data_IF_840729643380
#
_entry.id   IF_840729643380
#
_cell.length_a   1.000
_cell.length_b   1.000
_cell.length_c   1.000
_cell.angle_alpha   90.00
_cell.angle_beta   90.00
_cell.angle_gamma   90.00
#
_symmetry.space_group_name_H-M   'P 1'
#
loop_
_entity.id
_entity.type
_entity.pdbx_description
1 polymer ?
#
# COMPACT_ATOMS: atom_id res chain seq x y z
N UNK A 1 -2.18 23.35 23.44
CA UNK A 1 -3.06 23.16 22.33
C UNK A 1 -2.14 23.34 21.04
N UNK A 2 -1.23 22.85 20.23
CA UNK A 2 -1.21 23.63 18.60
C UNK A 2 -1.80 22.49 17.55
N UNK A 3 -2.56 23.64 17.39
CA UNK A 3 -3.68 23.54 16.44
C UNK A 3 -2.96 22.84 15.34
N UNK A 4 -3.72 21.93 14.29
CA UNK A 4 -3.32 21.24 13.28
C UNK A 4 -3.54 22.28 12.23
N UNK A 5 -2.57 23.07 11.61
CA UNK A 5 -2.82 23.53 10.38
C UNK A 5 -3.50 23.01 9.17
N UNK A 6 -4.81 23.00 8.72
CA UNK A 6 -5.20 22.06 7.37
C UNK A 6 -4.60 23.26 6.82
N UNK A 7 -4.23 22.67 5.37
CA UNK A 7 -3.96 23.01 4.21
C UNK A 7 -4.99 22.65 3.08
N UNK A 8 -5.85 23.37 2.58
CA UNK A 8 -6.84 23.37 1.67
C UNK A 8 -6.07 23.81 0.34
N UNK A 9 -5.87 22.94 -0.94
CA UNK A 9 -5.41 23.52 -1.68
C UNK A 9 -6.90 23.24 -2.68
N UNK A 10 -6.65 24.31 -3.41
CA UNK A 10 -8.19 24.95 -4.31
C UNK A 10 -7.50 24.33 -5.39
N UNK A 11 -7.88 22.89 -6.54
CA UNK A 11 -7.40 22.66 -7.86
C UNK A 11 -7.68 23.68 -8.90
N UNK A 12 -8.73 24.38 -8.54
CA UNK A 12 -9.34 24.93 -9.65
C UNK A 12 -8.36 26.46 -9.66
N UNK A 13 -7.99 26.73 -8.89
CA UNK A 13 -6.87 27.84 -8.49
C UNK A 13 -5.50 27.71 -9.40
N UNK A 14 -5.10 26.62 -9.00
CA UNK A 14 -3.96 25.54 -9.20
C UNK A 14 -3.54 25.90 -10.73
N UNK A 15 -4.63 25.47 -11.52
CA UNK A 15 -4.98 25.36 -13.15
C UNK A 15 -4.89 27.04 -13.89
N UNK A 16 -4.99 27.74 -12.97
CA UNK A 16 -4.99 29.13 -13.52
C UNK A 16 -3.25 29.23 -12.71
N UNK A 17 -2.14 28.59 -12.40
CA UNK A 17 -1.26 29.36 -12.25
C UNK A 17 -0.33 29.01 -13.23
N UNK A 18 0.81 29.58 -13.77
CA UNK A 18 1.84 29.23 -15.20
C UNK A 18 2.70 28.63 -14.01
N UNK A 19 2.36 26.73 -14.47
CA UNK A 19 3.79 25.82 -14.10
C UNK A 19 4.89 26.75 -13.95
N UNK A 20 6.36 26.77 -12.99
CA UNK A 20 7.11 26.78 -12.91
C UNK A 20 8.09 25.86 -13.19
N UNK A 21 9.09 25.95 -13.83
CA UNK A 21 10.28 24.49 -14.04
C UNK A 21 10.63 24.86 -12.42
N UNK A 22 10.73 23.72 -12.31
CA UNK A 22 11.21 23.18 -10.79
C UNK A 22 12.67 22.26 -11.37
N UNK A 23 13.67 22.75 -10.61
CA UNK A 23 14.74 22.08 -11.27
C UNK A 23 14.55 21.04 -10.00
N UNK A 24 15.28 19.24 -10.20
CA UNK A 24 15.50 18.15 -9.52
C UNK A 24 16.17 18.36 -8.30
N UNK A 25 17.27 19.38 -8.74
CA UNK A 25 18.09 19.98 -7.68
C UNK A 25 17.54 20.81 -6.70
N UNK A 26 16.30 21.22 -6.70
CA UNK A 26 15.74 21.85 -6.10
C UNK A 26 14.66 21.67 -4.98
N UNK A 27 14.53 20.05 -5.00
CA UNK A 27 13.77 18.84 -4.31
C UNK A 27 14.43 18.13 -3.33
N UNK A 28 15.69 18.00 -3.80
CA UNK A 28 16.71 17.15 -3.05
C UNK A 28 18.10 17.70 -2.58
N UNK A 29 18.46 17.05 -1.18
CA UNK A 29 19.70 18.11 -0.67
C UNK A 29 20.60 17.15 -1.07
N UNK A 30 20.19 15.54 -1.18
CA UNK A 30 21.86 14.63 -1.48
C UNK A 30 20.99 13.08 -1.98
N UNK A 31 21.81 12.77 -3.00
CA UNK A 31 21.29 11.74 -3.40
C UNK A 31 22.79 10.39 -2.95
N UNK A 32 21.70 9.38 -3.15
CA UNK A 32 22.60 8.13 -1.95
C UNK A 32 22.51 6.97 -3.08
N UNK A 33 23.72 6.31 -4.12
CA UNK A 33 23.15 5.20 -4.94
C UNK A 33 23.60 3.99 -4.11
N UNK A 34 22.85 3.09 -3.62
CA UNK A 34 23.29 2.17 -2.77
C UNK A 34 23.41 0.79 -4.11
N UNK A 35 24.32 0.15 -3.95
CA UNK A 35 24.71 -1.06 -4.56
C UNK A 35 24.46 -2.46 -3.98
N UNK A 36 23.06 -3.34 -4.58
CA UNK A 36 22.37 -4.13 -4.14
C UNK A 36 23.52 -5.44 -4.22
N UNK A 37 23.45 -6.17 -3.27
CA UNK A 37 23.87 -7.40 -3.55
C UNK A 37 23.37 -8.02 -4.68
N UNK A 38 24.50 -9.21 -5.64
CA UNK A 38 24.47 -9.49 -6.95
C UNK A 38 24.60 -10.64 -7.15
N UNK A 39 24.32 -11.88 -5.95
CA UNK A 39 23.94 -13.20 -5.89
C UNK A 39 22.77 -13.30 -6.79
N UNK A 40 22.59 -14.64 -6.78
CA UNK A 40 21.48 -15.00 -7.49
C UNK A 40 20.54 -14.85 -6.65
N UNK A 41 20.59 -15.31 -5.53
CA UNK A 41 18.92 -15.17 -4.65
C UNK A 41 19.15 -14.13 -4.53
N UNK A 42 19.46 -12.82 -4.82
CA UNK A 42 19.48 -11.50 -4.16
C UNK A 42 19.07 -10.70 -5.45
N UNK A 43 18.75 -11.31 -6.49
CA UNK A 43 18.78 -10.71 -7.87
C UNK A 43 17.21 -10.44 -7.80
N UNK A 44 17.11 -8.96 -8.35
CA UNK A 44 15.68 -8.63 -8.66
C UNK A 44 15.06 -8.26 -9.95
N UNK A 45 13.58 -8.20 -10.31
CA UNK A 45 13.77 -7.52 -11.31
C UNK A 45 13.97 -6.53 -11.94
N UNK A 46 13.94 -5.65 -13.24
CA UNK A 46 14.92 -4.70 -13.77
C UNK A 46 13.12 -3.57 -13.13
N UNK A 47 12.53 -3.38 -13.41
CA UNK A 47 11.65 -2.85 -12.33
C UNK A 47 10.45 -3.97 -11.49
N UNK A 48 11.01 -3.46 -10.21
CA UNK A 48 10.35 -3.42 -8.83
C UNK A 48 9.19 -3.30 -8.86
N UNK A 49 7.72 -4.05 -8.17
CA UNK A 49 6.85 -3.64 -8.26
C UNK A 49 6.71 -2.43 -7.30
N UNK A 50 7.85 -2.77 -6.18
CA UNK A 50 7.27 -1.47 -4.69
C UNK A 50 8.58 -1.57 -3.72
N UNK A 51 8.95 -0.24 -3.37
CA UNK A 51 10.15 -0.30 -2.93
C UNK A 51 9.73 0.34 -1.18
N UNK A 52 10.10 -0.31 0.10
CA UNK A 52 10.09 0.31 1.10
C UNK A 52 11.52 0.30 1.65
N UNK A 53 11.71 1.21 2.01
CA UNK A 53 12.89 2.07 2.66
C UNK A 53 13.04 2.42 3.99
N UNK A 54 13.37 2.17 5.26
CA UNK A 54 13.80 2.09 6.75
C UNK A 54 15.22 2.58 7.07
N UNK A 55 15.25 2.63 8.29
CA UNK A 55 16.96 3.19 8.72
C UNK A 55 17.41 2.10 8.54
N UNK A 56 17.36 0.97 8.68
CA UNK A 56 18.70 -0.29 8.20
C UNK A 56 18.08 -0.82 7.04
N UNK A 57 16.81 -0.72 6.55
CA UNK A 57 16.68 -1.70 5.79
C UNK A 57 15.85 -1.66 4.52
N UNK A 58 15.95 -1.93 3.38
CA UNK A 58 15.26 -1.98 1.91
C UNK A 58 14.08 -3.30 1.82
N UNK A 59 12.90 -3.19 1.75
CA UNK A 59 12.35 -4.08 1.36
C UNK A 59 11.80 -3.64 -0.59
N UNK A 60 12.07 -4.80 -0.72
CA UNK A 60 11.95 -4.95 -2.27
C UNK A 60 11.02 -5.64 -2.75
N UNK A 61 9.71 -5.38 -3.16
CA UNK A 61 8.99 -6.56 -4.31
C UNK A 61 9.47 -6.61 -5.83
N UNK A 62 10.26 -8.11 -6.05
CA UNK A 62 10.82 -7.71 -7.35
C UNK A 62 9.97 -7.11 -8.12
N UNK A 63 9.07 -8.46 -8.68
CA UNK A 63 7.86 -8.38 -9.76
C UNK A 63 6.39 -8.61 -9.57
N UNK A 64 5.63 -8.60 -8.72
CA UNK A 64 4.34 -8.94 -8.28
C UNK A 64 3.90 -10.50 -8.36
N UNK A 65 5.63 -11.45 -8.29
CA UNK A 65 5.00 -13.27 -8.37
C UNK A 65 6.18 -13.62 -7.76
N UNK A 66 7.40 -13.22 -7.43
CA UNK A 66 8.48 -13.55 -6.31
C UNK A 66 8.17 -12.98 -4.85
N UNK A 67 8.84 -13.68 -4.53
CA UNK A 67 9.02 -13.40 -2.96
C UNK A 67 9.54 -11.99 -2.36
N UNK A 68 9.24 -11.34 -1.51
CA UNK A 68 9.57 -10.37 -1.13
C UNK A 68 11.33 -10.26 -0.73
N UNK A 69 12.27 -9.43 -1.13
CA UNK A 69 13.30 -9.63 -0.61
C UNK A 69 13.81 -8.42 0.16
N UNK A 70 14.78 -8.83 1.34
CA UNK A 70 14.93 -8.00 2.58
C UNK A 70 16.58 -7.66 2.01
N UNK A 71 17.08 -6.40 2.22
CA UNK A 71 18.13 -5.91 2.61
C UNK A 71 18.81 -5.25 3.42
N UNK A 72 19.92 -4.90 3.74
CA UNK A 72 19.94 -4.24 4.34
C UNK A 72 20.14 -2.70 3.98
N UNK A 73 20.34 -1.58 4.56
CA UNK A 73 20.39 -0.37 3.87
C UNK A 73 21.61 -0.19 2.95
N UNK A 74 22.55 -0.82 3.54
CA UNK A 74 23.84 -1.03 2.84
C UNK A 74 24.26 -1.89 1.43
N UNK A 75 22.85 -2.49 1.17
CA UNK A 75 22.31 -3.11 0.40
C UNK A 75 22.54 -5.16 0.09
N UNK A 76 23.29 -5.60 1.48
CA UNK A 76 23.65 -6.83 1.70
C UNK A 76 22.37 -7.28 1.61
N UNK A 77 21.61 -8.64 0.95
CA UNK A 77 21.22 -9.35 0.70
C UNK A 77 20.93 -9.97 2.38
N UNK A 78 19.15 -9.87 2.90
CA UNK A 78 19.53 -10.86 4.23
C UNK A 78 18.27 -12.01 4.28
N UNK A 79 17.43 -11.76 3.67
CA UNK A 79 16.51 -13.10 3.03
C UNK A 79 15.23 -12.61 2.30
N UNK A 80 14.42 -13.64 2.17
CA UNK A 80 13.33 -13.92 0.93
C UNK A 80 12.36 -13.61 2.26
N UNK A 81 11.16 -13.11 1.94
CA UNK A 81 10.46 -12.40 3.21
C UNK A 81 8.87 -13.71 2.64
N UNK A 82 8.75 -14.71 3.28
CA UNK A 82 7.66 -15.47 2.76
C UNK A 82 7.93 -16.14 1.45
N UNK A 83 6.89 -16.59 0.73
CA UNK A 83 6.91 -17.01 -0.37
C UNK A 83 5.73 -16.74 -1.53
N UNK A 84 5.62 -17.20 -2.67
CA UNK A 84 4.19 -16.92 -3.62
C UNK A 84 3.74 -18.28 -3.31
N UNK A 85 2.50 -18.97 -3.15
CA UNK A 85 1.71 -19.50 -2.91
C UNK A 85 0.42 -19.55 -2.26
N UNK A 86 0.01 -20.79 -1.60
CA UNK A 86 -0.76 -20.85 -0.85
C UNK A 86 -1.01 -21.71 0.71
N UNK A 87 0.49 -22.22 0.97
CA UNK A 87 0.84 -22.76 2.28
C UNK A 87 0.73 -21.45 2.94
N UNK A 88 0.93 -22.25 4.59
CA UNK A 88 1.30 -21.48 5.53
C UNK A 88 2.33 -20.59 5.59
N UNK A 89 2.80 -18.99 5.17
CA UNK A 89 3.51 -18.26 5.06
C UNK A 89 3.37 -17.65 4.00
N UNK A 90 2.67 -18.32 2.83
CA UNK A 90 2.88 -18.13 1.13
C UNK A 90 1.90 -16.89 0.94
N UNK A 91 2.00 -16.08 0.32
CA UNK A 91 0.98 -14.89 0.40
C UNK A 91 0.53 -14.99 -1.95
N UNK A 92 -0.03 -14.61 -2.48
CA UNK A 92 -0.28 -14.36 -3.49
C UNK A 92 0.17 -13.08 -4.09
N UNK A 93 -0.37 -12.25 -3.60
CA UNK A 93 -0.07 -10.89 -4.03
C UNK A 93 0.68 -10.04 -2.64
N UNK A 94 2.07 -9.48 -3.02
CA UNK A 94 2.53 -8.55 -1.77
C UNK A 94 2.36 -6.88 -1.72
N UNK A 95 1.37 -6.77 -2.46
CA UNK A 95 1.10 -4.78 -2.72
C UNK A 95 0.72 -4.52 -1.32
N UNK A 96 0.15 -4.71 -0.62
CA UNK A 96 0.17 -4.23 0.70
C UNK A 96 1.15 -5.01 1.95
N UNK A 97 2.42 -4.78 1.89
CA UNK A 97 3.12 -4.60 2.67
C UNK A 97 3.76 -3.51 3.69
N UNK A 98 4.44 -3.52 4.93
CA UNK A 98 4.67 -2.81 5.95
C UNK A 98 5.88 -3.42 6.62
N UNK A 99 7.32 -2.40 6.37
CA UNK A 99 8.39 -2.99 6.94
C UNK A 99 8.33 -2.00 8.44
N UNK A 100 8.39 -3.00 9.68
CA UNK A 100 8.22 -2.91 11.14
C UNK A 100 9.50 -3.18 11.46
N UNK A 101 10.29 -2.05 11.56
CA UNK A 101 11.67 -2.25 11.55
C UNK A 101 11.66 -2.33 13.41
N UNK A 102 11.23 -1.44 13.75
CA UNK A 102 11.22 -1.29 15.44
C UNK A 102 10.46 -2.84 16.03
N UNK A 103 9.89 -3.98 16.11
CA UNK A 103 9.07 -5.08 16.29
C UNK A 103 10.09 -6.25 15.42
N UNK A 104 11.12 -5.39 14.38
CA UNK A 104 11.63 -6.72 14.10
C UNK A 104 11.37 -7.75 12.95
N UNK A 105 9.90 -7.09 12.03
CA UNK A 105 9.23 -8.06 11.21
C UNK A 105 8.25 -6.92 10.23
N UNK A 106 8.03 -7.72 9.17
CA UNK A 106 7.46 -7.47 8.12
C UNK A 106 5.62 -7.79 8.15
N UNK A 107 4.82 -7.31 8.18
CA UNK A 107 3.61 -7.45 7.47
C UNK A 107 3.26 -7.59 6.06
N UNK A 108 2.20 -8.40 5.42
CA UNK A 108 2.26 -8.55 4.10
C UNK A 108 0.56 -8.69 4.46
N UNK A 109 -0.22 -8.08 4.07
CA UNK A 109 -1.63 -8.03 3.79
C UNK A 109 -2.29 -8.32 2.62
N UNK A 110 -3.21 -9.16 2.18
CA UNK A 110 -3.58 -9.66 1.47
C UNK A 110 -5.02 -9.94 1.59
N UNK A 111 -6.55 -9.20 0.82
CA UNK A 111 -7.32 -9.55 1.00
C UNK A 111 -7.98 -9.33 2.65
N UNK A 112 -8.62 -10.39 3.06
CA UNK A 112 -8.79 -10.06 4.83
C UNK A 112 -7.83 -10.87 5.54
N UNK A 113 -6.46 -11.10 5.06
CA UNK A 113 -5.30 -11.62 6.24
C UNK A 113 -4.43 -10.93 6.19
N UNK A 114 -3.62 -11.39 7.12
CA UNK A 114 -2.33 -10.31 7.38
C UNK A 114 -1.31 -11.46 7.99
N UNK A 115 -0.29 -11.84 6.87
CA UNK A 115 0.92 -12.43 7.16
C UNK A 115 1.97 -11.84 8.03
N UNK A 116 2.61 -12.12 9.47
CA UNK A 116 3.65 -11.94 9.52
C UNK A 116 4.70 -12.77 9.54
N UNK A 117 5.91 -12.24 9.29
CA UNK A 117 7.59 -12.59 9.48
C UNK A 117 8.69 -11.63 10.04
N UNK A 118 9.36 -12.64 10.50
CA UNK A 118 10.46 -11.75 11.20
C UNK A 118 11.97 -11.45 10.03
N UNK A 119 12.58 -10.39 10.24
CA UNK A 119 13.89 -10.29 9.09
C UNK A 119 14.46 -10.98 8.66
N UNK A 120 14.32 -12.05 8.90
CA UNK A 120 14.68 -13.77 8.26
C UNK A 120 14.28 -14.17 7.61
N UNK A 121 12.88 -13.98 7.41
CA UNK A 121 11.93 -14.08 6.76
C UNK A 121 11.12 -15.86 7.08
N UNK A 122 11.29 -15.82 8.21
CA UNK A 122 10.75 -16.72 9.34
C UNK A 122 9.08 -16.73 8.84
N UNK A 123 8.11 -17.46 9.12
CA UNK A 123 6.70 -17.05 8.99
C UNK A 123 6.46 -17.28 10.86
N UNK A 124 5.68 -16.08 11.18
CA UNK A 124 5.45 -16.02 12.41
C UNK A 124 4.20 -16.64 12.89
N UNK A 125 3.17 -15.91 12.34
CA UNK A 125 1.41 -15.66 12.14
C UNK A 125 0.99 -15.12 11.28
N UNK A 126 -0.20 -15.90 10.98
CA UNK A 126 -1.72 -15.00 10.24
C UNK A 126 -2.67 -14.72 11.06
N UNK A 127 -3.26 -13.17 10.64
CA UNK A 127 -4.07 -12.63 11.89
C UNK A 127 -5.00 -12.53 10.49
N UNK A 128 -6.23 -12.36 10.64
CA UNK A 128 -7.71 -11.98 9.80
C UNK A 128 -8.16 -10.86 10.09
N UNK A 129 -8.28 -9.70 9.40
CA UNK A 129 -8.43 -8.34 9.06
C UNK A 129 -10.05 -8.50 8.60
N UNK A 130 -10.98 -8.98 9.99
CA UNK A 130 -12.50 -8.57 9.24
C UNK A 130 -12.99 -7.00 8.89
N UNK A 131 -13.45 -7.72 7.56
CA UNK A 131 -14.00 -6.22 6.96
C UNK A 131 -15.59 -6.44 6.94
N UNK A 132 -16.14 -4.98 7.49
CA UNK A 132 -17.35 -4.38 7.97
C UNK A 132 -18.74 -5.04 6.87
N UNK A 133 -18.46 -4.98 5.91
CA UNK A 133 -18.81 -5.31 4.35
C UNK A 133 -17.63 -5.94 3.16
N UNK A 134 -18.94 -7.09 2.37
CA UNK A 134 -18.11 -7.42 0.94
C UNK A 134 -17.76 -6.31 0.24
N UNK A 135 -16.38 -5.92 -0.05
CA UNK A 135 -15.73 -4.69 -1.11
C UNK A 135 -15.09 -5.79 -1.96
N UNK A 136 -15.33 -5.10 -3.61
CA UNK A 136 -15.01 -6.20 -4.58
C UNK A 136 -13.41 -5.33 -4.98
N UNK A 137 -13.21 -3.96 -4.28
CA UNK A 137 -12.16 -3.35 -4.66
C UNK A 137 -11.80 -2.49 -3.83
N UNK A 138 -10.58 -2.39 -3.07
CA UNK A 138 -9.82 -1.73 -1.54
C UNK A 138 -8.62 -2.02 -1.91
N UNK A 139 -8.33 -0.72 -1.50
CA UNK A 139 -6.72 -0.96 -0.87
C UNK A 139 -6.87 -0.68 0.72
N UNK A 140 -6.07 -1.47 1.45
CA UNK A 140 -5.61 -1.23 2.95
C UNK A 140 -4.82 -1.10 3.44
N UNK A 141 -4.20 0.45 4.01
CA UNK A 141 -2.96 0.71 4.58
C UNK A 141 -3.21 0.28 6.22
N UNK A 142 -1.93 -0.31 6.60
CA UNK A 142 -2.60 -0.98 7.99
C UNK A 142 -1.40 0.08 8.64
N UNK A 143 -1.79 0.41 9.71
CA UNK A 143 -0.31 0.75 11.07
C UNK A 143 -0.74 -0.28 12.11
N UNK A 144 0.40 -0.60 12.37
CA UNK A 144 0.98 -1.50 12.79
C UNK A 144 1.19 -1.25 14.30
N UNK A 145 1.65 0.05 14.32
CA UNK A 145 1.56 0.33 15.93
C UNK A 145 0.59 0.95 17.04
N UNK A 146 -0.77 1.04 15.97
CA UNK A 146 -1.89 1.14 16.24
C UNK A 146 -2.73 0.29 16.39
N UNK A 147 -2.68 -1.22 15.92
CA UNK A 147 -3.17 -1.92 15.30
C UNK A 147 -4.56 -1.73 14.38
N UNK A 148 -4.51 -0.94 13.41
CA UNK A 148 -5.47 0.05 12.88
C UNK A 148 -5.42 -0.28 11.46
N UNK A 149 -6.90 -0.25 10.93
CA UNK A 149 -7.00 -0.62 8.86
C UNK A 149 -7.38 0.60 8.37
N UNK A 150 -6.23 1.23 7.92
CA UNK A 150 -7.04 2.90 6.83
C UNK A 150 -7.58 1.63 5.56
N UNK A 151 -8.90 1.27 5.20
CA UNK A 151 -9.28 0.73 4.60
C UNK A 151 -10.30 1.85 3.01
N UNK A 152 -9.71 1.80 2.14
CA UNK A 152 -9.88 3.16 0.97
C UNK A 152 -11.00 1.78 -0.01
N UNK A 153 -12.22 2.30 0.00
CA UNK A 153 -13.20 1.39 -0.67
C UNK A 153 -12.95 2.32 -2.76
N UNK A 154 -12.59 1.58 -3.40
CA UNK A 154 -12.27 2.02 -4.94
C UNK A 154 -13.90 2.35 -5.49
N UNK A 155 -14.86 3.50 -5.41
CA UNK A 155 -15.90 3.36 -6.29
C UNK A 155 -16.19 3.38 -7.74
N UNK A 156 -15.53 2.21 -7.86
CA UNK A 156 -15.24 1.40 -9.39
C UNK A 156 -16.59 0.44 -9.48
N UNK A 157 -17.51 0.38 -10.46
CA UNK A 157 -18.15 -0.59 -10.70
C UNK A 157 -17.33 -1.30 -11.13
N UNK A 158 -17.80 -3.02 -10.53
CA UNK A 158 -17.36 -3.72 -11.36
C UNK A 158 -17.43 -3.62 -13.05
N UNK A 159 -16.81 -3.82 -13.71
CA UNK A 159 -16.96 -3.84 -14.92
C UNK A 159 -17.58 -5.24 -15.63
N UNK A 160 -17.16 -6.31 -15.02
CA UNK A 160 -17.77 -7.50 -15.47
C UNK A 160 -19.51 -7.60 -14.65
N UNK A 161 -19.52 -6.64 -13.98
CA UNK A 161 -21.09 -6.79 -12.82
C UNK A 161 -21.58 -5.42 -12.44
N UNK A 162 -21.99 -4.41 -13.47
CA UNK A 162 -22.69 -3.41 -13.36
C UNK A 162 -23.63 -2.91 -12.00
N UNK A 163 -24.49 -4.20 -12.18
CA UNK A 163 -25.41 -4.24 -10.81
C UNK A 163 -24.63 -4.58 -8.90
N UNK A 164 -23.14 -4.29 -9.35
CA UNK A 164 -22.79 -4.60 -7.86
C UNK A 164 -22.93 -3.67 -7.01
N UNK A 165 -23.29 -4.02 -5.72
CA UNK A 165 -23.44 -2.63 -4.88
C UNK A 165 -22.17 -2.00 -4.76
N UNK A 166 -22.73 -0.38 -4.82
CA UNK A 166 -21.21 0.18 -4.68
C UNK A 166 -21.30 0.11 -3.03
N UNK A 167 -20.19 0.28 -2.91
CA UNK A 167 -19.82 0.77 -0.91
C UNK A 167 -20.24 2.54 -1.24
N UNK A 168 -21.44 2.48 0.29
CA UNK A 168 -21.66 4.14 0.41
C UNK A 168 -20.96 4.64 1.28
N UNK A 169 -19.63 3.54 1.67
CA UNK A 169 -18.24 4.35 2.31
C UNK A 169 -17.55 4.73 1.03
N UNK A 170 -16.38 6.07 1.01
CA UNK A 170 -15.70 6.16 0.44
C UNK A 170 -14.19 5.65 1.35
N UNK A 171 -14.22 5.69 2.54
CA UNK A 171 -13.25 5.23 3.49
C UNK A 171 -13.95 5.34 5.02
N UNK A 172 -12.75 4.19 5.35
CA UNK A 172 -13.14 3.99 7.46
C UNK A 172 -11.48 3.37 7.36
N UNK A 173 -11.73 4.08 8.96
CA UNK A 173 -10.52 3.45 9.63
C UNK A 173 -11.02 2.58 10.65
N UNK A 174 -10.47 1.36 10.76
CA UNK A 174 -10.82 0.14 11.43
C UNK A 174 -9.90 -0.62 12.35
N UNK A 175 -10.22 -1.34 13.57
CA UNK A 175 -9.30 -1.99 14.25
C UNK A 175 -9.20 -3.54 13.61
N UNK A 176 -8.04 -4.21 13.99
CA UNK A 176 -8.04 -5.13 12.89
C UNK A 176 -9.18 -5.85 12.98
N UNK A 177 -10.07 -6.32 14.13
CA UNK A 177 -11.17 -7.12 14.77
C UNK A 177 -12.92 -6.58 13.87
N UNK A 178 -12.34 -5.10 13.05
CA UNK A 178 -13.57 -4.66 12.02
C UNK A 178 -14.71 -3.46 13.14
N UNK A 179 -14.18 -3.26 13.71
CA UNK A 179 -14.77 -1.89 14.56
C UNK A 179 -14.34 -1.16 13.41
N UNK A 180 -15.59 0.22 13.52
CA UNK A 180 -15.17 0.94 12.13
C UNK A 180 -15.02 1.97 13.52
N UNK A 181 -14.01 2.68 13.58
CA UNK A 181 -13.63 3.76 14.27
C UNK A 181 -13.94 5.36 13.84
N UNK A 182 -13.25 5.40 12.49
CA UNK A 182 -13.88 6.15 11.96
C UNK A 182 -14.32 6.11 10.27
N UNK A 183 -15.85 7.16 10.21
CA UNK A 183 -15.97 6.95 8.60
C UNK A 183 -15.99 8.32 7.50
N UNK A 184 -15.56 7.89 6.34
CA UNK A 184 -15.48 9.07 5.34
C UNK A 184 -16.99 8.56 4.45
N UNK A 185 -17.87 9.22 3.82
CA UNK A 185 -19.08 8.61 3.17
C UNK A 185 -18.26 9.69 1.81
N UNK A 186 -18.95 8.57 0.96
CA UNK A 186 -18.60 8.61 -0.32
C UNK A 186 -20.03 9.84 -0.67
N UNK A 187 -19.03 10.86 -1.27
CA UNK A 187 -20.65 11.70 -1.81
C UNK A 187 -21.12 11.55 -2.85
N UNK A 188 -22.05 12.17 -3.11
CA UNK A 188 -22.84 11.36 -4.46
C UNK A 188 -22.68 11.23 -6.02
N UNK A 189 -20.97 10.34 -5.73
CA UNK A 189 -20.43 10.63 -7.38
C UNK A 189 -20.09 8.97 -7.53
N UNK A 190 -20.53 8.48 -8.34
CA UNK A 190 -20.63 7.34 -9.77
C UNK A 190 -19.57 7.55 -10.62
N UNK A 191 -18.07 6.86 -10.46
CA UNK A 191 -17.23 6.99 -11.63
C UNK A 191 -17.45 5.84 -12.23
N UNK A 192 -17.99 5.96 -13.53
CA UNK A 192 -18.03 5.48 -14.23
C UNK A 192 -17.16 5.05 -15.38
N UNK A 193 -16.64 4.07 -15.25
CA UNK A 193 -14.89 3.56 -15.93
C UNK A 193 -15.37 3.98 -17.76
N UNK A 194 -15.51 5.05 -17.92
CA UNK A 194 -15.86 5.75 -19.47
C UNK A 194 -14.42 5.55 -20.50
N UNK A 195 -14.04 4.98 -21.48
CA UNK A 195 -13.05 5.10 -22.13
C UNK A 195 -12.81 5.54 -23.13
N UNK A 196 -13.76 6.57 -23.19
CA UNK A 196 -14.24 8.41 -24.01
C UNK A 196 -13.50 9.34 -23.52
N UNK A 197 -13.06 9.50 -22.44
CA UNK A 197 -12.49 10.88 -22.03
C UNK A 197 -13.22 11.08 -20.64
N UNK A 198 -14.42 10.82 -20.01
CA UNK A 198 -15.25 11.39 -18.65
C UNK A 198 -14.94 10.68 -17.72
N UNK A 199 -14.47 10.96 -17.42
CA UNK A 199 -13.71 10.11 -15.53
C UNK A 199 -15.07 10.28 -14.36
N UNK A 200 -15.49 11.09 -14.67
CA UNK A 200 -16.22 11.95 -13.25
C UNK A 200 -17.90 12.09 -13.59
N UNK A 201 -19.18 11.34 -13.64
CA UNK A 201 -20.27 11.87 -13.93
C UNK A 201 -20.76 12.32 -12.75
N UNK A 202 -21.63 13.55 -11.78
CA UNK A 202 -22.35 13.73 -10.89
C UNK A 202 -23.91 13.19 -11.27
N UNK A 203 -24.66 12.50 -10.00
CA UNK A 203 -25.93 12.13 -10.39
C UNK A 203 -27.16 12.77 -9.35
#
# INVERSE_FOLDING_TARGET
KEGSAFYAVDLLEIEKLKGEEMLFSDLIESLEIIKLDGREEALVATYPSGIDVSSNYILIEPDGVSALKLFTRKGRYVADIGGVGQGPGEYKYAVNRFLDEKQGRVAIAENQKMLFFDLKGRFLSKESISLPETITKSSIWIDLENEKAVVVVLPFTDIGNPKAPISKNLCWVQDFKGNILQKIFAVNYAIVPDYSNEVLAPR
#
